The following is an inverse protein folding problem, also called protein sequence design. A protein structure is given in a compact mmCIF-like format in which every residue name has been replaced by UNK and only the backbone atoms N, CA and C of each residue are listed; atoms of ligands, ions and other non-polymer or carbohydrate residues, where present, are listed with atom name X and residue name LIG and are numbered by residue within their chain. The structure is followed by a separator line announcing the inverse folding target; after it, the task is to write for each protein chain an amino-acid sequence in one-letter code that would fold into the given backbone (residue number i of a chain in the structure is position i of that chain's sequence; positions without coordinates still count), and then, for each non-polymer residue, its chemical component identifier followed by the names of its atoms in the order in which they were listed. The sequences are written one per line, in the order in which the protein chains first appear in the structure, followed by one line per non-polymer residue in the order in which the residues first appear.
data_IF_036363141437
#
_entry.id   IF_036363141437
#
_cell.length_a   1.000
_cell.length_b   1.000
_cell.length_c   1.000
_cell.angle_alpha   90.00
_cell.angle_beta   90.00
_cell.angle_gamma   90.00
#
_symmetry.space_group_name_H-M   'P 1'
#
loop_
_entity.id
_entity.type
_entity.pdbx_description
1 polymer ?
#
# COMPACT_ATOMS: atom_id res chain seq x y z
N UNK A 1 -28.07 -29.75 -12.34
CA UNK A 1 -26.41 -29.22 -12.09
C UNK A 1 -25.71 -28.03 -12.44
N UNK A 2 -25.52 -27.41 -13.50
CA UNK A 2 -25.08 -26.97 -13.75
C UNK A 2 -25.29 -25.77 -13.16
N UNK A 3 -26.72 -25.24 -13.13
CA UNK A 3 -27.20 -23.58 -12.40
C UNK A 3 -26.59 -23.70 -10.33
N UNK A 4 -25.93 -25.27 -9.69
CA UNK A 4 -25.74 -25.25 -8.42
C UNK A 4 -24.35 -24.82 -8.65
N UNK A 5 -23.92 -25.40 -9.91
CA UNK A 5 -22.24 -25.43 -9.87
C UNK A 5 -22.07 -24.02 -9.77
N UNK A 6 -22.65 -23.11 -10.76
CA UNK A 6 -22.50 -21.61 -10.91
C UNK A 6 -22.64 -20.92 -9.69
N UNK A 7 -23.64 -21.29 -9.09
CA UNK A 7 -23.77 -20.62 -7.80
C UNK A 7 -23.15 -20.84 -6.98
N UNK A 8 -21.97 -21.88 -6.74
CA UNK A 8 -21.14 -22.03 -5.47
C UNK A 8 -19.75 -21.55 -6.01
N UNK A 9 -19.54 -21.83 -7.67
CA UNK A 9 -18.35 -20.77 -8.16
C UNK A 9 -18.21 -18.88 -8.06
N UNK A 10 -19.82 -18.54 -7.92
CA UNK A 10 -20.02 -17.60 -7.46
C UNK A 10 -19.78 -16.65 -6.09
N UNK A 11 -20.24 -17.79 -5.02
CA UNK A 11 -19.89 -17.94 -3.69
C UNK A 11 -18.29 -17.98 -3.19
N UNK A 12 -17.69 -18.98 -3.90
CA UNK A 12 -16.37 -19.09 -3.48
C UNK A 12 -15.59 -18.21 -4.44
N UNK A 13 -16.20 -17.51 -5.15
CA UNK A 13 -14.91 -16.56 -5.79
C UNK A 13 -15.29 -15.26 -5.06
N UNK A 14 -16.58 -14.73 -4.71
CA UNK A 14 -16.82 -13.68 -3.66
C UNK A 14 -16.33 -13.80 -2.48
N UNK A 15 -16.26 -14.67 -1.92
CA UNK A 15 -15.52 -14.97 -0.35
C UNK A 15 -13.86 -14.94 -0.43
N UNK A 16 -13.70 -15.35 -1.78
CA UNK A 16 -12.24 -15.36 -1.50
C UNK A 16 -11.77 -13.84 -2.00
N UNK A 17 -12.54 -13.12 -2.70
CA UNK A 17 -12.56 -11.46 -2.69
C UNK A 17 -12.32 -10.84 -1.60
N UNK A 18 -13.70 -10.95 -0.87
CA UNK A 18 -13.92 -10.42 1.06
C UNK A 18 -12.64 -10.73 1.64
N UNK A 19 -12.49 -11.91 1.64
CA UNK A 19 -11.15 -12.55 2.50
C UNK A 19 -9.81 -11.93 2.07
N UNK A 20 -9.29 -11.54 0.79
CA UNK A 20 -8.48 -10.48 0.50
C UNK A 20 -8.81 -9.66 0.83
N UNK A 21 -9.83 -8.76 0.44
CA UNK A 21 -9.85 -7.86 1.05
C UNK A 21 -9.93 -7.03 2.56
N UNK A 22 -10.34 -8.08 3.56
CA UNK A 22 -10.07 -8.13 5.10
C UNK A 22 -9.01 -8.26 5.39
N UNK A 23 -7.96 -8.94 4.50
CA UNK A 23 -6.05 -9.05 5.08
C UNK A 23 -5.53 -7.88 4.40
N UNK A 24 -5.98 -7.52 3.25
CA UNK A 24 -5.51 -6.40 2.89
C UNK A 24 -5.87 -5.17 3.85
N UNK A 25 -7.09 -4.96 4.21
CA UNK A 25 -7.65 -3.32 5.68
C UNK A 25 -6.46 -3.94 6.30
N UNK A 26 -6.78 -5.00 7.20
CA UNK A 26 -5.91 -5.35 8.20
C UNK A 26 -4.60 -5.08 8.34
N UNK A 27 -4.08 -5.28 6.84
CA UNK A 27 -2.87 -4.82 6.49
C UNK A 27 -2.45 -3.14 6.29
N UNK A 28 -3.40 -2.07 5.96
CA UNK A 28 -2.98 -0.86 5.89
C UNK A 28 -3.58 -0.33 6.94
N UNK A 29 -4.55 -1.03 7.90
CA UNK A 29 -4.57 -0.25 9.44
C UNK A 29 -3.23 -0.24 10.45
N UNK A 30 -2.23 -1.65 9.98
CA UNK A 30 -0.77 -1.96 10.85
C UNK A 30 -0.15 -0.59 10.00
N UNK A 31 -0.44 -0.54 9.04
CA UNK A 31 0.68 0.86 8.38
C UNK A 31 0.20 2.09 8.67
N UNK A 32 -0.67 2.16 9.19
CA UNK A 32 -1.17 3.46 9.34
C UNK A 32 -0.82 3.54 11.34
N UNK A 33 -0.57 2.57 12.04
CA UNK A 33 -0.72 2.50 13.46
C UNK A 33 1.00 2.71 13.44
N UNK A 34 1.90 1.39 12.43
CA UNK A 34 3.05 1.62 12.60
C UNK A 34 3.84 1.21 11.29
N UNK A 35 3.97 2.27 10.69
CA UNK A 35 4.69 3.18 9.27
C UNK A 35 5.94 2.19 9.57
N UNK A 36 6.43 1.79 8.14
CA UNK A 36 7.60 1.23 7.87
C UNK A 36 8.66 2.25 8.28
N UNK A 37 9.36 1.61 9.43
CA UNK A 37 10.51 2.62 9.35
C UNK A 37 11.49 3.04 8.73
N UNK A 38 12.17 4.59 8.39
CA UNK A 38 12.79 4.93 7.44
C UNK A 38 14.49 4.09 7.72
N UNK A 39 15.26 4.11 6.17
CA UNK A 39 16.22 2.86 6.40
C UNK A 39 16.89 3.45 6.85
N UNK A 40 17.56 4.58 6.03
CA UNK A 40 18.82 5.57 5.84
C UNK A 40 19.01 6.25 7.22
N UNK A 41 20.18 5.74 7.88
CA UNK A 41 20.63 7.37 8.67
C UNK A 41 20.83 8.34 8.20
N UNK A 42 21.44 9.42 9.20
CA UNK A 42 21.90 10.59 9.04
C UNK A 42 23.23 10.53 8.58
N UNK A 43 23.64 9.07 8.92
CA UNK A 43 25.54 9.53 8.31
C UNK A 43 25.87 8.88 7.50
N UNK A 44 24.42 8.22 6.34
CA UNK A 44 24.12 7.34 5.29
C UNK A 44 24.09 9.00 4.00
N UNK A 45 23.34 9.53 5.06
CA UNK A 45 22.57 10.74 4.33
C UNK A 45 24.06 11.70 3.68
N UNK A 46 24.58 12.01 4.58
CA UNK A 46 25.58 13.07 5.00
C UNK A 46 26.69 12.67 3.82
N UNK A 47 26.81 11.00 4.10
CA UNK A 47 28.05 10.17 3.44
C UNK A 47 27.51 10.35 1.67
N UNK A 48 26.06 10.53 1.52
CA UNK A 48 26.38 10.43 0.04
C UNK A 48 25.72 11.76 -0.78
N UNK A 49 25.71 12.66 -0.06
CA UNK A 49 25.69 14.18 0.17
C UNK A 49 26.77 14.52 -0.66
N UNK A 50 26.79 14.98 -1.92
CA UNK A 50 28.10 15.23 -2.73
C UNK A 50 29.00 14.29 -3.41
N UNK A 51 28.42 13.12 -3.56
CA UNK A 51 28.85 11.65 -4.36
C UNK A 51 28.33 11.23 -5.20
N UNK A 52 26.58 11.51 -5.17
CA UNK A 52 25.29 10.87 -6.02
C UNK A 52 24.92 11.93 -7.37
N UNK A 53 24.57 12.89 -7.12
CA UNK A 53 23.54 14.04 -7.84
C UNK A 53 23.73 14.36 -8.80
N UNK A 54 24.90 13.60 -9.71
CA UNK A 54 25.03 14.14 -11.32
C UNK A 54 25.23 12.63 -12.02
N UNK A 55 24.43 12.23 -13.41
CA UNK A 55 25.15 11.37 -14.14
C UNK A 55 26.63 12.30 -14.92
N UNK A 56 27.73 11.36 -14.55
CA UNK A 56 28.72 12.63 -15.58
C UNK A 56 28.00 12.97 -17.29
N UNK A 57 28.24 14.21 -17.17
CA UNK A 57 27.98 14.25 -18.64
C UNK A 57 29.22 14.38 -19.33
N UNK A 58 29.39 13.23 -20.12
CA UNK A 58 30.87 13.11 -20.73
C UNK A 58 31.29 13.94 -21.42
N UNK A 59 32.28 14.93 -21.20
CA UNK A 59 32.53 16.40 -21.87
C UNK A 59 32.95 17.34 -21.01
N UNK A 60 32.40 17.53 -19.82
CA UNK A 60 32.66 18.53 -18.65
C UNK A 60 34.15 18.67 -17.83
N UNK A 61 35.02 18.81 -18.63
CA UNK A 61 36.60 18.74 -17.66
C UNK A 61 36.40 19.87 -17.23
N UNK A 62 36.15 19.96 -15.97
CA UNK A 62 37.16 21.32 -14.80
C UNK A 62 35.57 22.19 -14.42
N UNK A 63 34.26 21.37 -14.39
CA UNK A 63 33.36 21.90 -13.14
C UNK A 63 33.08 20.87 -11.63
N UNK A 64 33.77 21.03 -10.94
CA UNK A 64 34.08 20.88 -9.26
C UNK A 64 32.38 22.04 -9.36
N UNK A 65 31.52 21.42 -9.39
CA UNK A 65 30.10 22.79 -9.04
C UNK A 65 29.90 21.84 -7.49
N UNK A 66 30.72 22.50 -6.76
CA UNK A 66 30.93 22.25 -5.43
C UNK A 66 29.87 22.35 -4.86
N UNK A 67 28.81 21.59 -4.66
CA UNK A 67 27.20 22.00 -3.94
C UNK A 67 27.78 23.35 -2.78
N UNK A 68 27.34 24.22 -2.12
CA UNK A 68 27.22 25.16 -1.25
C UNK A 68 27.38 23.89 0.05
N UNK A 69 28.74 23.71 0.28
CA UNK A 69 29.13 23.27 1.86
C UNK A 69 27.82 23.91 2.96
N UNK A 70 26.92 22.87 3.06
CA UNK A 70 25.78 23.22 3.65
C UNK A 70 26.25 22.75 5.35
N UNK A 71 26.13 23.79 5.72
CA UNK A 71 26.25 23.54 7.61
C UNK A 71 25.37 22.23 7.68
N UNK A 72 26.46 21.52 8.61
CA UNK A 72 25.74 20.14 9.44
C UNK A 72 24.46 20.12 9.86
N UNK A 73 23.71 21.33 10.84
CA UNK A 73 22.64 22.21 11.18
C UNK A 73 21.69 22.21 9.71
N UNK A 74 22.10 22.42 8.17
CA UNK A 74 21.37 22.44 6.95
C UNK A 74 21.10 20.92 6.74
N UNK A 75 22.38 20.07 6.37
CA UNK A 75 21.62 18.58 6.33
C UNK A 75 21.24 17.89 7.41
N UNK A 76 21.33 18.42 8.94
CA UNK A 76 20.22 17.84 9.53
C UNK A 76 18.84 18.23 9.35
N UNK A 77 18.58 19.29 9.10
CA UNK A 77 17.52 19.74 8.60
C UNK A 77 17.15 19.19 7.40
N UNK A 78 17.52 18.92 6.31
CA UNK A 78 17.06 18.44 4.90
C UNK A 78 16.25 16.94 5.34
N UNK A 79 17.52 16.09 5.95
CA UNK A 79 17.30 15.39 6.21
C UNK A 79 16.12 14.83 7.43
N UNK A 80 16.02 15.40 8.35
CA UNK A 80 14.51 15.50 8.89
C UNK A 80 13.12 16.13 8.24
N UNK A 81 13.58 16.62 7.22
CA UNK A 81 12.47 17.28 6.08
C UNK A 81 12.12 15.81 5.71
N UNK A 82 13.25 15.16 5.29
CA UNK A 82 13.15 14.15 3.97
C UNK A 82 12.46 12.54 4.63
N UNK A 83 12.79 12.45 5.72
CA UNK A 83 12.06 11.50 6.68
C UNK A 83 11.04 11.52 7.41
N UNK A 84 10.23 13.08 7.55
CA UNK A 84 8.70 13.64 7.75
C UNK A 84 8.08 13.12 5.98
N UNK A 85 8.44 13.97 5.09
CA UNK A 85 8.10 13.39 3.90
C UNK A 85 7.90 11.92 3.67
N UNK A 86 8.74 11.00 4.18
CA UNK A 86 8.67 9.83 3.98
C UNK A 86 7.66 9.24 4.52
N UNK A 87 7.16 9.45 6.12
CA UNK A 87 5.96 9.24 6.70
C UNK A 87 4.79 9.91 6.04
N UNK A 88 5.00 11.03 5.87
CA UNK A 88 3.92 11.59 5.67
C UNK A 88 2.97 10.94 4.16
N UNK A 89 3.79 10.54 2.89
CA UNK A 89 3.77 9.69 2.24
C UNK A 89 3.19 7.83 2.58
N UNK A 90 3.97 7.35 3.09
CA UNK A 90 3.70 6.38 3.57
C UNK A 90 2.00 6.13 4.03
N UNK A 91 1.42 7.32 5.05
CA UNK A 91 0.52 7.62 5.63
C UNK A 91 -0.66 7.75 4.83
N UNK A 92 -0.09 8.75 3.69
CA UNK A 92 -1.49 9.02 2.19
C UNK A 92 -1.66 7.64 1.53
N UNK A 93 -0.30 6.96 1.54
CA UNK A 93 -0.55 5.93 0.62
C UNK A 93 -1.39 4.66 1.61
N UNK A 94 -1.37 4.56 3.01
CA UNK A 94 -1.92 3.20 3.57
C UNK A 94 -3.45 3.77 3.92
N UNK A 95 -4.02 5.10 3.66
CA UNK A 95 -4.68 6.11 3.73
C UNK A 95 -5.45 5.34 2.28
N UNK A 96 -5.18 5.49 1.43
CA UNK A 96 -5.48 5.78 -0.13
C UNK A 96 -5.78 3.97 -0.59
N UNK A 97 -5.03 3.33 0.12
CA UNK A 97 -5.12 1.67 -0.20
C UNK A 97 -6.11 1.33 0.93
N UNK A 98 -6.52 1.47 2.12
CA UNK A 98 -7.20 1.54 3.30
C UNK A 98 -8.35 1.43 2.46
N UNK A 99 -8.97 2.68 1.68
CA UNK A 99 -10.34 3.02 0.88
C UNK A 99 -10.77 2.33 -0.38
N UNK A 100 -9.33 1.51 -1.16
CA UNK A 100 -9.56 0.31 -2.10
C UNK A 100 -9.73 -0.66 -1.55
N UNK A 101 -9.03 -1.35 -0.28
CA UNK A 101 -9.20 -2.43 0.38
C UNK A 101 -10.75 -2.65 0.61
N UNK A 102 -11.17 -1.64 1.11
CA UNK A 102 -12.69 -1.49 1.29
C UNK A 102 -13.44 -1.57 -0.07
N UNK A 103 -13.41 -1.03 -1.04
CA UNK A 103 -13.74 -1.09 -2.18
C UNK A 103 -13.72 -2.64 -2.40
N UNK A 104 -12.64 -3.94 -2.23
CA UNK A 104 -12.33 -5.21 -2.32
C UNK A 104 -13.85 -5.66 -1.65
N UNK A 105 -14.15 -5.62 -0.71
CA UNK A 105 -15.39 -6.23 0.15
C UNK A 105 -16.71 -5.82 -0.20
N UNK A 106 -17.49 -4.51 -0.37
CA UNK A 106 -17.52 -3.77 -0.36
C UNK A 106 -18.93 -4.33 -1.79
N UNK A 107 -18.21 -4.14 -2.70
CA UNK A 107 -18.70 -4.62 -4.02
C UNK A 107 -19.46 -6.24 -4.42
N UNK A 108 -18.54 -7.29 -4.04
CA UNK A 108 -18.72 -8.82 -3.67
C UNK A 108 -19.67 -9.07 -2.50
N UNK A 109 -19.84 -8.88 -1.61
CA UNK A 109 -20.82 -8.48 -0.30
C UNK A 109 -21.94 -8.71 -0.79
N UNK A 110 -22.92 -7.35 -1.32
CA UNK A 110 -24.42 -8.03 -1.72
C UNK A 110 -24.46 -9.01 -2.36
N UNK A 111 -23.57 -9.34 -3.45
CA UNK A 111 -23.53 -10.74 -4.70
C UNK A 111 -23.66 -11.88 -3.93
N UNK A 112 -22.73 -11.98 -2.55
CA UNK A 112 -22.25 -13.27 -1.82
C UNK A 112 -23.46 -13.06 -1.06
N UNK A 113 -24.23 -11.96 -0.45
CA UNK A 113 -25.49 -12.02 0.89
C UNK A 113 -26.44 -13.00 -0.66
N UNK A 114 -26.71 -11.62 -1.79
CA UNK A 114 -28.13 -12.70 -2.34
C UNK A 114 -27.90 -14.41 -3.01
N UNK A 115 -26.25 -14.62 -3.72
CA UNK A 115 -26.29 -15.67 -3.60
C UNK A 115 -26.80 -16.69 -2.32
N UNK A 116 -26.09 -16.52 -1.23
CA UNK A 116 -26.44 -17.15 -0.02
C UNK A 116 -27.81 -16.85 0.38
N UNK A 117 -28.42 -16.17 0.60
CA UNK A 117 -29.85 -16.13 0.60
C UNK A 117 -30.94 -17.57 -0.31
N UNK A 118 -30.32 -17.37 -1.41
CA UNK A 118 -31.15 -18.16 -2.55
C UNK A 118 -30.53 -19.84 -2.19
N UNK A 119 -29.26 -20.21 -2.06
CA UNK A 119 -28.56 -21.17 -1.78
C UNK A 119 -29.73 -22.01 -0.09
N UNK A 120 -30.04 -20.86 1.16
CA UNK A 120 -30.57 -21.00 2.57
C UNK A 120 -31.87 -21.94 1.80
N UNK A 121 -32.84 -20.79 1.07
CA UNK A 121 -34.28 -21.03 0.67
C UNK A 121 -34.08 -22.35 -0.29
N UNK A 122 -32.90 -22.55 -1.04
CA UNK A 122 -33.67 -23.44 -1.59
C UNK A 122 -33.32 -25.22 -0.98
N UNK A 123 -32.31 -25.47 -0.51
CA UNK A 123 -31.90 -25.94 0.80
C UNK A 123 -33.26 -26.30 1.13
N UNK A 124 -33.83 -25.59 2.13
CA UNK A 124 -35.49 -25.25 3.13
C UNK A 124 -36.48 -26.58 2.10
N UNK A 125 -36.45 -26.14 0.57
CA UNK A 125 -37.31 -26.82 0.24
C UNK A 125 -37.34 -27.28 -0.32
N UNK A 126 -36.25 -28.90 -0.31
CA UNK A 126 -35.48 -29.51 -0.86
C UNK A 126 -35.95 -30.65 0.83
N UNK A 127 -35.92 -30.21 1.50
CA UNK A 127 -36.04 -30.72 2.88
C UNK A 127 -37.77 -30.95 3.56
N UNK A 128 -38.53 -30.33 2.44
CA UNK A 128 -39.84 -30.28 2.78
C UNK A 128 -40.42 -31.12 1.91
#
# INVERSE_FOLDING_TARGET
MIKQIYLYLVLFVTLMMMLGGCISVYHEVTNLVNPSPYYQSFEDFKQGFGKYDRPAVEGSEGSETSQPEKSEEELRADYDALVKDYYDRENARAKHNLVKSLGWIIIPFPIFLFCQRRLVKKVESEKK
#
